data_IF_436676672798
#
_entry.id   IF_436676672798
#
_cell.length_a   1.000
_cell.length_b   1.000
_cell.length_c   1.000
_cell.angle_alpha   90.00
_cell.angle_beta   90.00
_cell.angle_gamma   90.00
#
_symmetry.space_group_name_H-M   'P 1'
#
loop_
_entity.id
_entity.type
_entity.pdbx_description
1 polymer ?
#
# COMPACT_ATOMS: atom_id res chain seq x y z
N UNK A 1 9.44 6.23 5.31
CA UNK A 1 10.74 5.73 5.74
C UNK A 1 11.22 5.38 4.83
N UNK A 2 12.96 4.90 4.81
CA UNK A 2 13.42 4.44 3.69
C UNK A 2 14.38 3.45 3.87
N UNK A 3 14.61 2.59 2.84
CA UNK A 3 15.89 1.44 3.15
C UNK A 3 17.23 1.63 3.71
N UNK A 4 17.88 0.74 4.27
CA UNK A 4 19.62 1.62 4.57
C UNK A 4 20.16 1.50 3.37
N UNK A 5 20.08 0.64 2.29
CA UNK A 5 20.42 1.29 0.97
C UNK A 5 20.04 2.13 0.15
N UNK A 6 19.53 3.19 0.83
CA UNK A 6 18.29 4.39 0.34
C UNK A 6 18.04 4.38 -1.33
N UNK A 7 17.89 2.68 -1.87
CA UNK A 7 17.08 2.69 -2.99
C UNK A 7 15.93 2.70 -3.11
N UNK A 8 14.84 2.76 -2.12
CA UNK A 8 13.60 2.50 -1.68
C UNK A 8 13.28 3.02 -0.47
N UNK A 9 12.04 3.80 -0.46
CA UNK A 9 11.25 4.06 -0.09
C UNK A 9 10.18 4.32 0.04
N UNK A 10 9.10 4.77 1.16
CA UNK A 10 7.73 4.90 1.03
C UNK A 10 7.22 5.95 2.49
N UNK A 11 6.05 6.81 1.62
CA UNK A 11 5.50 7.66 2.13
C UNK A 11 4.32 7.49 2.48
N UNK A 12 3.71 7.78 3.63
CA UNK A 12 2.18 7.50 4.38
C UNK A 12 1.76 9.06 4.79
N UNK A 13 0.48 9.16 4.61
CA UNK A 13 -0.03 10.16 5.19
C UNK A 13 -1.52 9.94 5.41
N UNK A 14 -2.28 11.55 5.91
CA UNK A 14 -3.63 12.14 5.57
C UNK A 14 -3.41 13.13 4.36
N UNK A 15 -4.71 12.83 3.37
CA UNK A 15 -4.60 14.17 2.57
C UNK A 15 -6.17 14.53 2.60
N UNK A 16 -6.01 16.18 1.94
CA UNK A 16 -7.61 16.84 1.96
C UNK A 16 -7.52 17.60 0.58
N UNK A 17 -8.45 17.03 -0.13
CA UNK A 17 -8.03 17.19 -1.57
C UNK A 17 -9.94 18.40 -1.40
N UNK A 18 -9.93 19.52 -1.73
CA UNK A 18 -10.18 20.31 -2.25
C UNK A 18 -11.29 20.81 -3.75
N UNK A 19 -12.12 20.40 -3.88
CA UNK A 19 -12.93 20.74 -5.46
C UNK A 19 -14.14 21.04 -5.59
N UNK A 20 -14.93 21.16 -6.64
CA UNK A 20 -16.27 21.25 -6.45
C UNK A 20 -17.20 20.22 -6.96
N UNK A 21 -18.45 19.57 -6.16
CA UNK A 21 -19.10 18.64 -6.36
C UNK A 21 -20.03 18.76 -7.48
N UNK A 22 -20.76 17.56 -8.13
CA UNK A 22 -21.26 17.80 -9.32
C UNK A 22 -22.73 19.00 -9.39
N UNK A 23 -22.89 19.73 -8.56
CA UNK A 23 -24.02 21.17 -8.33
C UNK A 23 -23.00 21.95 -7.90
N UNK A 24 -21.74 22.08 -8.45
CA UNK A 24 -21.23 23.43 -8.46
C UNK A 24 -20.89 23.89 -7.01
N UNK A 25 -21.01 23.45 -5.87
CA UNK A 25 -20.58 23.78 -4.28
C UNK A 25 -19.21 23.18 -4.09
N UNK A 26 -18.32 23.81 -3.43
CA UNK A 26 -17.28 23.74 -2.93
C UNK A 26 -17.55 22.25 -1.96
N UNK A 27 -16.60 21.15 -2.21
CA UNK A 27 -16.51 20.31 -1.56
C UNK A 27 -14.89 19.85 -0.99
N UNK A 28 -14.87 19.19 0.28
CA UNK A 28 -13.73 19.05 0.61
C UNK A 28 -13.31 16.92 0.84
N UNK A 29 -12.64 16.20 0.43
CA UNK A 29 -13.03 15.22 0.52
C UNK A 29 -11.30 14.67 1.69
N UNK A 30 -11.29 14.27 2.34
CA UNK A 30 -10.33 13.52 3.20
C UNK A 30 -9.94 12.09 3.10
N UNK A 31 -8.35 11.61 2.96
CA UNK A 31 -8.07 10.85 2.83
C UNK A 31 -7.13 9.94 3.52
N UNK A 32 -6.42 8.99 3.03
CA UNK A 32 -5.08 8.14 3.70
C UNK A 32 -4.33 7.89 2.25
N UNK A 33 -2.65 8.69 1.63
CA UNK A 33 -2.56 7.94 1.10
C UNK A 33 -1.24 7.02 1.61
N UNK A 34 -0.32 6.02 0.34
CA UNK A 34 0.49 5.44 0.54
C UNK A 34 1.23 5.22 -1.15
N UNK A 35 2.57 6.18 -0.73
CA UNK A 35 3.33 6.22 -2.21
C UNK A 35 4.66 5.38 -1.49
N UNK A 36 4.72 4.23 -2.67
CA UNK A 36 6.41 3.49 -2.74
C UNK A 36 7.20 4.38 -4.09
N UNK A 37 8.40 4.67 -3.63
CA UNK A 37 9.34 5.57 -4.32
C UNK A 37 11.07 4.51 -4.10
N UNK A 38 11.17 4.90 -5.43
CA UNK A 38 12.32 3.66 -5.79
C UNK A 38 13.19 5.12 -6.95
N UNK A 39 14.36 5.08 -6.44
CA UNK A 39 15.38 6.10 -6.45
C UNK A 39 16.20 5.18 -8.03
N UNK A 40 16.39 5.99 -9.10
CA UNK A 40 16.90 5.60 -9.99
C UNK A 40 18.46 5.76 -9.87
N UNK A 41 19.15 5.12 -11.55
CA UNK A 41 20.29 5.27 -11.50
C UNK A 41 20.95 6.42 -11.79
N UNK A 42 20.46 7.35 -11.96
CA UNK A 42 20.56 9.08 -12.32
C UNK A 42 20.26 9.55 -10.83
N UNK A 43 20.28 8.91 -9.83
CA UNK A 43 19.74 9.34 -8.23
C UNK A 43 18.07 10.04 -8.09
N UNK A 44 17.93 10.23 -8.98
CA UNK A 44 16.53 11.02 -9.44
C UNK A 44 15.20 10.06 -8.10
N UNK A 45 14.12 10.41 -7.86
CA UNK A 45 13.74 9.58 -7.28
C UNK A 45 12.07 9.64 -8.05
N UNK A 46 11.39 8.09 -8.07
CA UNK A 46 10.06 7.79 -9.38
C UNK A 46 9.27 6.91 -8.09
N UNK A 47 8.00 7.35 -8.16
CA UNK A 47 7.00 6.68 -8.03
C UNK A 47 7.18 5.47 -8.42
N UNK A 48 7.07 4.35 -7.81
CA UNK A 48 6.64 3.02 -8.13
C UNK A 48 5.11 2.83 -7.68
N UNK A 49 4.61 2.78 -6.78
CA UNK A 49 3.47 2.54 -6.49
C UNK A 49 3.12 4.42 -5.69
N UNK A 50 1.25 4.49 -6.35
CA UNK A 50 0.65 5.33 -5.43
C UNK A 50 -0.26 5.05 -5.23
N UNK A 51 -1.36 5.20 -3.90
CA UNK A 51 -2.68 4.85 -3.52
C UNK A 51 -3.18 5.64 -2.68
N UNK A 52 -4.54 5.53 -2.98
CA UNK A 52 -5.10 6.29 -1.40
C UNK A 52 -5.01 4.72 -0.49
N UNK A 53 -4.84 5.16 0.80
CA UNK A 53 -5.26 4.05 1.96
C UNK A 53 -6.31 4.25 2.38
N UNK A 54 -7.95 3.18 1.72
CA UNK A 54 -8.73 3.00 2.99
C UNK A 54 -8.89 3.07 4.30
N UNK A 55 -7.67 2.15 4.79
CA UNK A 55 -7.22 1.16 5.96
C UNK A 55 -7.38 -0.02 5.64
N UNK A 56 -7.09 -0.75 6.30
CA UNK A 56 -6.71 -2.52 5.97
C UNK A 56 -8.10 -3.14 5.82
N UNK A 57 -8.73 -4.36 5.01
CA UNK A 57 -9.37 -4.43 5.47
C UNK A 57 -9.50 -5.14 6.80
N UNK A 58 -11.10 -5.10 7.29
CA UNK A 58 -11.12 -5.43 8.75
C UNK A 58 -10.10 -6.24 9.56
N UNK A 59 -9.32 -6.26 10.20
CA UNK A 59 -8.46 -7.11 10.88
C UNK A 59 -8.50 -8.29 11.26
N UNK A 60 -8.20 -9.46 10.94
CA UNK A 60 -8.37 -10.82 10.86
C UNK A 60 -9.99 -11.24 10.05
N UNK A 61 -10.19 -10.71 9.32
CA UNK A 61 -10.95 -11.72 8.23
C UNK A 61 -10.09 -13.00 7.83
N UNK A 62 -10.56 -14.71 8.08
CA UNK A 62 -10.43 -15.08 7.67
C UNK A 62 -10.36 -15.61 6.30
N UNK A 63 -10.14 -14.72 5.74
CA UNK A 63 -10.42 -14.39 4.20
C UNK A 63 -9.65 -13.98 2.86
N UNK A 64 -9.07 -13.12 3.58
CA UNK A 64 -7.62 -12.20 2.68
C UNK A 64 -6.63 -13.09 1.86
N UNK A 65 -7.05 -13.45 0.73
CA UNK A 65 -5.97 -14.29 0.06
C UNK A 65 -5.74 -13.15 -1.21
N UNK A 66 -4.04 -13.06 -0.98
CA UNK A 66 -3.41 -11.92 -1.60
C UNK A 66 -2.67 -12.82 -2.71
N UNK A 67 -2.77 -12.55 -3.92
CA UNK A 67 -1.62 -13.02 -4.58
C UNK A 67 -0.85 -11.90 -5.10
N UNK A 68 0.68 -11.92 -5.10
CA UNK A 68 1.52 -11.04 -5.33
C UNK A 68 1.78 -11.09 -7.23
N UNK A 69 1.78 -9.73 -7.80
CA UNK A 69 1.88 -10.24 -8.84
C UNK A 69 3.43 -9.21 -9.40
N UNK A 70 3.96 -7.98 -8.62
CA UNK A 70 5.11 -7.57 -8.61
C UNK A 70 5.25 -6.73 -7.58
N UNK A 71 6.58 -6.37 -7.04
CA UNK A 71 7.18 -5.37 -6.10
C UNK A 71 8.60 -5.63 -6.10
N UNK A 72 9.63 -5.14 -5.34
CA UNK A 72 10.91 -4.86 -5.22
C UNK A 72 11.08 -5.00 -3.90
N UNK A 73 12.59 -5.53 -3.36
CA UNK A 73 12.98 -5.28 -2.22
C UNK A 73 14.22 -5.20 -1.85
N UNK A 74 14.36 -3.69 -1.29
CA UNK A 74 15.56 -2.59 -1.50
C UNK A 74 17.10 -3.63 -1.27
N UNK A 75 18.47 -3.53 -1.88
CA UNK A 75 19.45 -3.47 -2.29
C UNK A 75 19.93 -3.99 -0.55
N UNK A 76 19.52 -3.71 0.57
CA UNK A 76 20.11 -4.04 1.78
C UNK A 76 19.10 -4.82 2.13
N UNK A 77 17.85 -5.66 1.95
CA UNK A 77 16.88 -6.67 2.34
C UNK A 77 16.44 -5.94 3.57
N UNK A 78 16.22 -5.10 4.19
CA UNK A 78 15.68 -4.42 5.01
C UNK A 78 14.49 -3.97 4.52
N UNK A 79 13.91 -3.46 3.28
CA UNK A 79 12.69 -2.76 3.18
C UNK A 79 11.96 -3.34 1.70
N UNK A 80 10.67 -3.84 1.55
CA UNK A 80 9.73 -4.59 0.80
C UNK A 80 8.69 -3.99 0.63
N UNK A 81 8.34 -3.91 -0.62
CA UNK A 81 6.71 -3.67 -1.34
C UNK A 81 6.21 -4.47 -2.34
N UNK A 82 5.30 -5.03 -2.28
CA UNK A 82 4.27 -5.84 -2.65
C UNK A 82 2.86 -4.98 -3.50
N UNK A 83 2.86 -5.14 -4.95
CA UNK A 83 1.17 -4.86 -5.46
C UNK A 83 0.98 -6.42 -5.87
N UNK A 84 -0.29 -6.69 -5.81
CA UNK A 84 -0.99 -7.68 -6.08
C UNK A 84 -2.55 -7.52 -6.39
N UNK A 85 -3.71 -8.51 -6.42
CA UNK A 85 -5.05 -9.05 -5.80
C UNK A 85 -4.95 -9.93 -4.61
N UNK A 86 -5.88 -8.90 -4.37
CA UNK A 86 -6.28 -9.92 -3.34
C UNK A 86 -8.28 -10.00 -3.16
N UNK A 87 -8.56 -11.25 -2.75
CA UNK A 87 -9.83 -11.56 -2.68
C UNK A 87 -10.23 -11.93 -1.77
N UNK A 88 -11.13 -11.57 -0.35
CA UNK A 88 -11.96 -11.53 0.51
C UNK A 88 -13.30 -12.84 0.57
N UNK A 89 -12.97 -13.41 1.43
CA UNK A 89 -14.15 -13.88 2.29
C UNK A 89 -15.06 -14.15 2.97
N UNK A 90 -16.29 -13.94 3.48
CA UNK A 90 -17.20 -13.75 4.50
C UNK A 90 -16.43 -14.63 5.44
N UNK A 91 -17.10 -14.38 6.95
CA UNK A 91 -16.51 -15.29 7.86
C UNK A 91 -17.07 -16.59 7.83
N UNK A 92 -17.45 -16.94 6.71
CA UNK A 92 -18.48 -18.42 6.26
C UNK A 92 -17.24 -19.21 5.68
N UNK A 93 -16.41 -18.46 5.29
CA UNK A 93 -15.66 -18.47 3.79
C UNK A 93 -15.80 -18.59 2.50
N UNK A 94 -17.00 -17.96 2.39
CA UNK A 94 -17.33 -18.09 0.91
C UNK A 94 -16.89 -16.84 -0.23
N UNK A 95 -16.57 -16.71 -0.93
CA UNK A 95 -15.98 -15.57 -1.65
C UNK A 95 -17.14 -14.29 -1.42
N UNK A 96 -17.08 -13.20 -0.81
CA UNK A 96 -17.82 -11.90 -1.01
C UNK A 96 -16.72 -11.58 -2.41
N UNK A 97 -17.90 -10.84 -3.35
CA UNK A 97 -17.45 -10.03 -4.49
C UNK A 97 -16.40 -8.95 -4.04
N UNK A 98 -15.68 -8.79 -3.11
CA UNK A 98 -14.80 -7.67 -2.93
C UNK A 98 -13.10 -8.29 -3.42
N UNK A 99 -12.97 -8.09 -4.71
CA UNK A 99 -11.61 -8.32 -5.66
C UNK A 99 -10.98 -6.83 -5.17
N UNK A 100 -9.61 -7.15 -5.39
CA UNK A 100 -9.68 -5.86 -5.43
C UNK A 100 -7.71 -6.13 -5.47
N UNK A 101 -6.83 -4.50 -5.15
CA UNK A 101 -5.81 -4.30 -5.77
C UNK A 101 -5.42 -4.08 -4.44
N UNK A 102 -3.52 -4.76 -3.55
CA UNK A 102 -3.38 -3.92 -2.54
C UNK A 102 -2.17 -3.81 -3.06
N UNK A 103 -1.43 -3.11 -1.98
CA UNK A 103 -0.31 -2.66 -2.25
C UNK A 103 0.48 -3.00 -0.23
N UNK A 104 1.92 -3.46 -0.47
CA UNK A 104 2.14 -3.60 1.37
C UNK A 104 3.42 -3.36 1.30
N UNK A 105 4.04 -2.88 2.08
CA UNK A 105 5.10 -2.28 2.27
C UNK A 105 5.46 -3.14 3.87
N UNK A 106 6.37 -4.00 3.56
CA UNK A 106 7.22 -4.68 4.31
C UNK A 106 8.83 -3.98 5.09
N UNK A 107 8.97 -4.23 6.03
CA UNK A 107 10.28 -4.05 6.86
C UNK A 107 10.59 -5.38 7.65
N UNK A 108 12.15 -5.58 7.79
CA UNK A 108 12.91 -6.75 8.08
C UNK A 108 13.20 -6.13 9.37
N UNK A 109 13.28 -6.50 10.43
CA UNK A 109 13.37 -6.77 11.92
C UNK A 109 14.76 -6.68 11.98
N UNK A 110 15.50 -6.49 13.06
CA UNK A 110 16.62 -7.24 13.38
C UNK A 110 16.70 -8.51 14.08
N UNK A 111 15.97 -9.33 14.01
CA UNK A 111 15.31 -10.61 14.42
C UNK A 111 15.58 -11.45 13.07
N UNK A 112 15.32 -10.58 12.54
CA UNK A 112 15.24 -11.26 10.41
C UNK A 112 13.83 -11.51 10.15
N UNK A 113 12.70 -11.50 10.91
CA UNK A 113 11.33 -10.96 11.17
C UNK A 113 10.57 -10.24 10.13
N UNK A 114 9.96 -10.49 8.66
CA UNK A 114 9.34 -9.45 8.10
C UNK A 114 8.03 -9.07 8.98
N UNK A 115 7.65 -7.64 9.11
CA UNK A 115 6.56 -7.31 9.73
C UNK A 115 5.95 -6.01 8.85
N UNK A 116 4.73 -6.14 8.03
CA UNK A 116 3.65 -5.13 7.69
C UNK A 116 4.28 -3.33 8.35
N UNK A 117 4.53 -2.68 7.87
CA UNK A 117 4.98 -1.40 7.95
C UNK A 117 4.23 -0.18 7.62
N UNK A 118 3.18 -0.50 6.33
CA UNK A 118 2.40 0.08 5.21
C UNK A 118 1.40 -0.98 4.44
N UNK A 119 -0.08 -0.80 4.11
CA UNK A 119 -0.38 -1.45 3.24
C UNK A 119 -1.70 -0.52 2.80
N UNK A 120 -2.40 -0.83 1.88
CA UNK A 120 -3.62 0.10 1.20
C UNK A 120 -4.34 -1.54 0.48
N UNK A 121 -5.65 -1.21 0.52
CA UNK A 121 -6.32 -2.63 -0.13
C UNK A 121 -7.63 -1.35 -0.83
N UNK A 122 -7.41 -1.37 -2.17
CA UNK A 122 -8.66 -0.65 -3.15
C UNK A 122 -9.30 -1.74 -4.21
N UNK A 123 -10.46 -1.90 -3.70
CA UNK A 123 -11.76 -2.67 -4.57
C UNK A 123 -11.51 -2.13 -6.02
#
# INVERSE_FOLDING_TARGET
DVASSGDLAYTRGEFESKGTDREGKPSTRTGRYLTVWRKQVDGSWRVAVDTSDPGPPPAGSSGFQATRERGETAKAGDLDYAVGRFEATDADGKPILRRGRYVEVRRRGSDGGWRVVASAAVP
#
